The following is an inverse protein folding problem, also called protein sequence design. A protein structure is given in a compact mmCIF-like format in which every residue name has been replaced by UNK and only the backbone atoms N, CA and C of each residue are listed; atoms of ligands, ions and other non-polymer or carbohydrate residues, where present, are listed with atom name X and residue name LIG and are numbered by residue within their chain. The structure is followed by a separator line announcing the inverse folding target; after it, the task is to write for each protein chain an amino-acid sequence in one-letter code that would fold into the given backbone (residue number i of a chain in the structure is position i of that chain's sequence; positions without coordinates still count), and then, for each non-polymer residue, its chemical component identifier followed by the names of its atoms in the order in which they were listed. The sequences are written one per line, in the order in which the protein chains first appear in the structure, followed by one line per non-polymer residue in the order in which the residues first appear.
data_IF_888877098322
#
_entry.id   IF_888877098322
#
_cell.length_a   1.000
_cell.length_b   1.000
_cell.length_c   1.000
_cell.angle_alpha   90.00
_cell.angle_beta   90.00
_cell.angle_gamma   90.00
#
_symmetry.space_group_name_H-M   'P 1'
#
loop_
_entity.id
_entity.type
_entity.pdbx_description
1 polymer ?
#
# COMPACT_ATOMS: atom_id res chain seq x y z
N UNK A 1 4.89 21.42 2.54
CA UNK A 1 6.13 21.16 3.85
C UNK A 1 5.90 19.31 4.09
N UNK A 2 4.51 19.15 3.79
CA UNK A 2 3.64 17.53 4.35
C UNK A 2 4.86 16.42 2.94
N UNK A 3 4.48 17.20 1.86
CA UNK A 3 4.98 16.61 0.58
C UNK A 3 6.47 16.40 0.49
N UNK A 4 7.16 17.69 1.15
CA UNK A 4 8.73 17.06 1.17
C UNK A 4 9.00 16.93 1.62
N UNK A 5 8.51 16.42 3.04
CA UNK A 5 9.21 15.74 4.05
C UNK A 5 9.18 14.02 3.28
N UNK A 6 7.92 14.32 2.53
CA UNK A 6 7.34 12.49 2.01
C UNK A 6 8.73 12.27 0.50
N UNK A 7 9.37 13.39 0.29
CA UNK A 7 10.29 13.24 -1.04
C UNK A 7 11.49 12.68 0.05
N UNK A 8 11.98 13.88 1.05
CA UNK A 8 13.37 13.74 1.52
C UNK A 8 13.39 12.04 2.07
N UNK A 9 12.18 11.97 2.74
CA UNK A 9 12.62 10.70 3.70
C UNK A 9 11.71 9.20 2.71
N UNK A 10 11.86 9.38 1.56
CA UNK A 10 10.89 8.56 0.42
C UNK A 10 9.74 7.84 1.06
N UNK A 11 8.78 8.46 1.54
CA UNK A 11 7.56 7.87 2.56
C UNK A 11 6.71 7.92 1.66
N UNK A 12 5.54 6.91 1.43
CA UNK A 12 4.25 7.07 0.54
C UNK A 12 3.24 6.81 1.34
N UNK A 13 2.27 7.51 1.03
CA UNK A 13 0.44 7.23 1.63
C UNK A 13 -0.01 6.08 0.85
N UNK A 14 -0.53 5.32 1.34
CA UNK A 14 -1.20 3.69 0.89
C UNK A 14 -2.30 3.92 1.72
N UNK A 15 -3.08 2.59 1.25
CA UNK A 15 -4.70 2.21 1.85
C UNK A 15 -5.33 3.02 1.74
N UNK A 16 -6.42 2.85 2.39
CA UNK A 16 -8.01 3.63 2.14
C UNK A 16 -7.80 4.87 1.13
N UNK A 17 -6.45 5.77 1.98
CA UNK A 17 -6.40 7.56 1.11
C UNK A 17 -5.90 6.94 -0.18
N UNK A 18 -5.02 6.31 -0.73
CA UNK A 18 -4.76 6.33 -1.58
C UNK A 18 -5.35 5.96 -2.61
N UNK A 19 -6.38 4.83 -2.64
CA UNK A 19 -7.47 4.39 -3.44
C UNK A 19 -8.61 5.55 -3.41
N UNK A 20 -8.78 6.19 -2.49
CA UNK A 20 -9.76 7.57 -2.43
C UNK A 20 -9.49 8.67 -3.72
N UNK A 21 -8.06 8.84 -3.83
CA UNK A 21 -7.59 9.79 -4.17
C UNK A 21 -7.37 8.87 -5.94
N UNK A 22 -7.28 8.34 -6.24
CA UNK A 22 -7.29 7.61 -7.70
C UNK A 22 -8.41 7.43 -8.24
N UNK A 23 -9.39 6.97 -7.14
CA UNK A 23 -10.96 6.23 -8.02
C UNK A 23 -11.91 7.37 -6.96
N UNK A 24 -12.14 8.38 -6.86
CA UNK A 24 -13.22 9.11 -6.63
C UNK A 24 -14.43 8.70 -7.36
N UNK A 25 -15.18 8.33 -6.17
CA UNK A 25 -16.88 7.68 -6.98
C UNK A 25 -17.56 8.87 -6.30
N UNK A 26 -18.17 9.75 -7.48
CA UNK A 26 -19.05 10.72 -7.43
C UNK A 26 -20.24 9.99 -7.63
N UNK A 27 -20.79 8.69 -7.50
CA UNK A 27 -22.07 8.84 -8.35
C UNK A 27 -22.39 7.53 -7.47
N UNK A 28 -21.59 6.58 -6.41
CA UNK A 28 -21.93 5.95 -5.33
C UNK A 28 -20.81 6.14 -4.04
N UNK A 29 -21.46 7.83 -3.75
CA UNK A 29 -20.11 7.58 -2.45
C UNK A 29 -20.26 6.78 -1.77
N UNK A 30 -18.80 6.51 -1.67
CA UNK A 30 -18.26 5.51 -0.19
C UNK A 30 -19.09 5.65 1.14
N UNK A 31 -20.15 4.71 1.69
CA UNK A 31 -20.71 4.62 2.77
C UNK A 31 -19.95 4.99 4.01
N UNK A 32 -18.16 4.69 3.47
CA UNK A 32 -17.40 4.54 4.75
C UNK A 32 -16.60 6.01 4.27
N UNK A 33 -16.14 6.89 4.96
CA UNK A 33 -15.01 7.83 4.26
C UNK A 33 -13.52 6.85 5.24
N UNK A 34 -12.53 7.06 4.90
CA UNK A 34 -11.29 6.90 5.15
C UNK A 34 -11.04 7.66 6.72
N UNK A 35 -10.54 6.90 7.79
CA UNK A 35 -10.47 7.18 9.14
C UNK A 35 -8.98 7.48 9.65
N UNK A 36 -8.50 6.86 9.13
CA UNK A 36 -6.36 6.96 9.55
C UNK A 36 -5.88 6.88 8.01
N UNK A 37 -4.79 7.80 8.48
CA UNK A 37 -3.76 8.57 6.87
C UNK A 37 -2.96 6.69 7.30
N UNK A 38 -2.32 6.27 6.07
CA UNK A 38 -1.54 5.18 6.33
C UNK A 38 -0.21 5.08 5.38
N UNK A 39 0.81 5.72 6.05
CA UNK A 39 2.30 6.24 5.41
C UNK A 39 3.14 4.93 5.37
N UNK A 40 3.48 4.90 4.52
CA UNK A 40 5.19 3.61 4.50
C UNK A 40 6.11 4.18 4.15
N UNK A 41 6.91 3.78 4.87
CA UNK A 41 8.96 4.79 5.14
C UNK A 41 9.57 3.33 5.01
N UNK A 42 10.37 3.68 4.57
CA UNK A 42 11.45 2.74 3.63
C UNK A 42 12.33 2.13 5.47
N UNK A 43 12.96 1.55 5.73
CA UNK A 43 13.76 1.40 7.03
C UNK A 43 14.98 2.23 7.03
N UNK A 44 14.77 2.64 8.15
CA UNK A 44 16.03 3.42 8.91
C UNK A 44 15.72 4.54 8.38
N UNK A 45 14.78 5.20 7.70
CA UNK A 45 14.40 6.44 7.63
C UNK A 45 13.27 6.95 8.59
N UNK A 46 12.41 6.17 9.19
CA UNK A 46 11.65 6.14 10.50
C UNK A 46 11.65 7.09 11.63
N UNK A 47 12.89 7.36 12.16
CA UNK A 47 12.98 8.30 13.31
C UNK A 47 12.50 9.73 13.11
N UNK A 48 13.97 10.51 11.74
CA UNK A 48 13.31 11.49 11.72
C UNK A 48 12.29 12.09 11.39
N UNK A 49 11.33 11.06 10.34
CA UNK A 49 10.21 11.21 9.97
C UNK A 49 9.44 11.61 11.26
N UNK A 50 9.15 10.35 12.37
CA UNK A 50 8.29 10.53 13.28
C UNK A 50 8.71 12.00 14.43
N UNK A 51 9.68 12.32 14.07
CA UNK A 51 10.42 13.67 14.83
C UNK A 51 9.91 14.59 14.17
N UNK A 52 9.87 14.69 12.60
CA UNK A 52 9.66 15.99 12.33
C UNK A 52 7.99 16.21 12.45
N UNK A 53 7.00 14.86 11.98
CA UNK A 53 5.51 15.07 12.60
C UNK A 53 5.30 15.31 14.03
N UNK A 54 6.14 15.16 14.61
CA UNK A 54 5.94 15.62 16.47
C UNK A 54 5.87 17.30 16.97
N UNK A 55 7.75 16.91 16.38
CA UNK A 55 8.19 18.82 16.60
C UNK A 55 7.33 19.40 15.75
N UNK A 56 7.08 19.49 14.64
CA UNK A 56 6.89 20.54 13.59
C UNK A 56 5.17 19.99 13.15
N UNK A 57 4.51 18.94 13.36
CA UNK A 57 3.12 19.09 13.10
C UNK A 57 2.12 18.83 14.42
N UNK A 58 3.07 18.94 15.28
CA UNK A 58 1.89 18.89 16.66
C UNK A 58 1.65 17.33 16.84
N UNK A 59 1.92 16.37 16.29
CA UNK A 59 1.92 14.85 16.32
C UNK A 59 2.48 14.10 18.01
N UNK A 60 1.58 13.57 18.69
CA UNK A 60 2.17 12.69 19.61
C UNK A 60 2.22 10.84 19.16
N UNK A 61 3.58 11.38 18.67
CA UNK A 61 4.02 9.45 19.12
C UNK A 61 3.28 8.88 20.28
N UNK A 62 2.33 8.50 20.90
CA UNK A 62 1.88 7.32 21.90
C UNK A 62 3.24 6.61 21.87
N UNK A 63 3.97 5.74 22.56
CA UNK A 63 4.58 4.94 23.08
C UNK A 63 3.84 3.35 23.00
N UNK A 64 3.84 2.98 21.48
CA UNK A 64 3.97 1.31 21.91
C UNK A 64 5.50 0.81 21.81
N UNK A 65 5.96 0.67 22.58
CA UNK A 65 7.32 0.31 22.99
C UNK A 65 6.84 -1.26 22.81
N UNK A 66 6.41 -1.84 22.27
CA UNK A 66 6.68 -3.31 21.65
C UNK A 66 6.96 -3.15 20.62
N UNK A 67 8.14 -4.23 19.99
CA UNK A 67 7.86 -4.51 18.66
C UNK A 67 6.57 -4.75 18.12
N UNK A 68 6.25 -4.42 16.79
CA UNK A 68 4.56 -4.41 16.50
C UNK A 68 4.09 -5.68 17.02
N UNK A 69 3.10 -6.10 18.29
CA UNK A 69 2.70 -7.36 18.78
C UNK A 69 2.36 -8.32 17.16
N UNK A 70 2.45 -9.66 17.35
CA UNK A 70 2.21 -10.21 16.66
C UNK A 70 1.00 -9.88 15.37
N UNK A 71 -0.11 -9.52 15.97
CA UNK A 71 -1.25 -9.02 15.95
C UNK A 71 -1.54 -7.62 15.55
N UNK A 72 -0.45 -6.77 15.42
CA UNK A 72 -0.65 -5.51 15.01
C UNK A 72 0.22 -5.65 13.69
N UNK A 73 1.04 -6.30 13.34
CA UNK A 73 1.75 -7.36 12.35
C UNK A 73 0.16 -7.96 11.41
N UNK A 74 -0.62 -8.47 12.15
CA UNK A 74 -1.35 -9.24 10.93
C UNK A 74 -3.04 -8.21 11.16
N UNK A 75 -2.31 -6.92 11.77
CA UNK A 75 -3.22 -6.42 10.95
C UNK A 75 -3.39 -5.44 9.44
N UNK A 76 -2.05 -4.98 9.02
CA UNK A 76 -1.58 -4.69 7.98
C UNK A 76 -0.38 -5.41 7.17
N UNK A 77 0.27 -6.95 6.98
CA UNK A 77 0.34 -7.76 6.05
C UNK A 77 -0.08 -9.17 6.63
N UNK A 78 -0.03 -9.64 5.36
CA UNK A 78 0.08 -11.21 5.61
C UNK A 78 1.49 -12.36 5.70
N UNK A 79 2.35 -11.24 5.65
CA UNK A 79 3.88 -11.68 5.53
C UNK A 79 4.09 -11.58 6.70
N UNK A 80 4.66 -12.34 7.76
CA UNK A 80 6.03 -11.69 8.71
C UNK A 80 6.87 -11.28 7.64
N UNK A 81 7.57 -10.62 8.16
CA UNK A 81 8.55 -9.75 7.73
C UNK A 81 8.85 -9.20 6.88
N UNK A 82 7.46 -8.29 6.28
CA UNK A 82 7.39 -7.01 4.87
C UNK A 82 7.29 -5.71 5.67
N UNK A 83 7.41 -5.71 6.97
CA UNK A 83 7.46 -4.26 7.67
C UNK A 83 7.99 -4.85 8.89
N UNK A 84 9.21 -3.65 9.70
CA UNK A 84 9.81 -3.82 10.91
C UNK A 84 8.89 -3.80 11.69
N UNK A 85 8.43 -2.68 12.03
CA UNK A 85 7.75 -1.41 12.91
C UNK A 85 6.64 -0.97 12.37
N UNK A 86 5.37 -0.43 13.57
CA UNK A 86 4.41 0.27 13.08
C UNK A 86 4.47 1.60 14.24
N UNK A 87 3.77 2.40 14.12
CA UNK A 87 3.98 3.38 15.28
C UNK A 87 2.11 4.31 14.65
N UNK A 88 1.80 4.67 15.39
CA UNK A 88 0.18 5.13 15.52
C UNK A 88 0.47 6.50 16.48
N UNK A 89 0.15 7.87 15.50
CA UNK A 89 0.72 8.87 15.92
C UNK A 89 -0.66 9.96 15.89
N UNK A 90 -1.04 10.64 16.89
CA UNK A 90 -2.13 11.32 17.12
C UNK A 90 -2.01 12.46 17.62
N UNK A 91 -3.06 13.43 16.58
CA UNK A 91 -3.00 14.82 16.85
C UNK A 91 -4.02 15.27 18.03
N UNK A 92 -3.61 15.73 18.96
CA UNK A 92 -4.08 15.94 20.39
C UNK A 92 -5.80 16.58 20.17
N UNK A 93 -5.52 17.95 19.07
CA UNK A 93 -6.88 18.80 19.09
C UNK A 93 -7.07 18.16 17.52
N UNK A 94 -7.36 17.67 16.73
CA UNK A 94 -7.76 17.51 15.38
C UNK A 94 -7.91 16.05 15.88
N UNK A 95 -7.94 15.40 16.62
CA UNK A 95 -8.36 13.59 16.75
C UNK A 95 -8.47 12.63 15.26
N UNK A 96 -7.00 13.51 14.67
CA UNK A 96 -7.03 12.90 13.12
C UNK A 96 -5.28 11.82 14.28
N UNK A 97 -5.42 10.75 13.41
CA UNK A 97 -4.27 9.78 13.37
C UNK A 97 -3.87 9.56 11.95
N UNK A 98 -1.79 8.89 12.35
CA UNK A 98 -1.76 8.97 11.14
C UNK A 98 -0.73 7.50 11.75
N UNK A 99 -1.05 6.33 10.64
CA UNK A 99 -0.40 4.82 10.91
C UNK A 99 1.19 5.60 10.41
N UNK A 100 1.83 4.62 10.49
CA UNK A 100 3.17 5.26 10.24
C UNK A 100 3.82 3.46 10.04
N UNK A 101 3.75 2.75 8.72
CA UNK A 101 4.59 1.08 8.71
C UNK A 101 5.51 1.58 8.07
N UNK A 102 7.05 1.40 8.69
CA UNK A 102 8.06 1.00 8.71
C UNK A 102 8.28 -0.27 7.98
N UNK A 103 9.15 -0.04 6.60
CA UNK A 103 9.40 -1.37 5.90
C UNK A 103 10.47 -2.03 6.37
N UNK A 104 10.32 -3.53 5.92
CA UNK A 104 11.79 -4.27 6.82
C UNK A 104 13.36 -4.20 5.60
N UNK A 105 12.81 -3.50 4.43
CA UNK A 105 14.10 -2.97 3.23
C UNK A 105 13.60 -1.74 2.85
N UNK A 106 15.10 -1.13 2.15
CA UNK A 106 14.69 0.55 1.70
C UNK A 106 13.78 0.76 0.81
N UNK A 107 13.04 -0.02 0.36
CA UNK A 107 11.60 0.29 -0.16
C UNK A 107 9.91 0.38 0.56
N UNK A 108 9.61 1.60 0.85
CA UNK A 108 8.56 1.59 1.53
C UNK A 108 7.21 0.58 0.76
N UNK A 109 7.12 0.11 -0.54
CA UNK A 109 6.64 -0.40 -1.18
C UNK A 109 6.42 -1.60 -1.10
N UNK A 110 7.42 -2.53 -0.71
CA UNK A 110 7.45 -4.20 0.08
C UNK A 110 5.73 -4.13 0.78
N UNK A 111 5.42 -3.80 2.21
CA UNK A 111 4.76 -3.77 2.50
C UNK A 111 2.80 -3.97 2.13
N UNK A 112 3.31 -2.94 0.61
CA UNK A 112 1.65 -3.10 0.13
C UNK A 112 1.52 -3.93 -0.87
N UNK A 113 2.60 -4.53 -1.16
CA UNK A 113 2.19 -5.77 -2.02
C UNK A 113 1.52 -6.85 -1.06
N UNK A 114 1.56 -6.64 -0.18
CA UNK A 114 1.32 -7.71 0.74
C UNK A 114 0.21 -7.78 1.38
N UNK A 115 -0.66 -6.76 1.04
CA UNK A 115 -2.00 -6.50 1.24
C UNK A 115 -2.74 -7.71 0.79
N UNK A 116 -4.39 -7.82 2.04
CA UNK A 116 -5.07 -8.86 1.27
C UNK A 116 -5.60 -8.72 0.42
N UNK A 117 -5.75 -7.72 -0.61
CA UNK A 117 -6.30 -7.68 -1.68
C UNK A 117 -5.78 -6.52 -2.94
N UNK A 118 -6.03 -6.49 -3.97
CA UNK A 118 -5.55 -5.83 -5.05
C UNK A 118 -5.76 -4.37 -5.03
N UNK A 119 -7.15 -4.18 -4.59
CA UNK A 119 -7.80 -3.00 -5.01
C UNK A 119 -6.65 -1.61 -4.11
N UNK A 120 -6.33 -2.60 -2.64
CA UNK A 120 -5.35 -1.60 -1.29
C UNK A 120 -3.88 -1.25 -2.34
N UNK A 121 -3.65 -2.17 -3.41
CA UNK A 121 -2.15 -2.07 -3.44
C UNK A 121 -2.07 -0.74 -4.42
N UNK A 122 -2.53 0.71 -4.55
CA UNK A 122 -1.70 2.16 -4.87
C UNK A 122 -1.47 2.89 -3.86
N UNK A 123 -0.42 3.55 -4.09
CA UNK A 123 0.26 4.43 -3.17
C UNK A 123 0.40 5.56 -4.00
N UNK A 124 0.36 6.77 -2.96
CA UNK A 124 1.08 7.86 -3.01
C UNK A 124 2.57 8.40 -2.89
N UNK A 125 3.46 8.68 -4.02
CA UNK A 125 4.37 9.50 -3.70
C UNK A 125 4.27 11.13 -3.35
N UNK A 126 5.23 11.90 -3.12
CA UNK A 126 5.52 13.00 -3.07
C UNK A 126 5.30 13.72 -4.62
N UNK A 127 5.62 13.19 -5.85
CA UNK A 127 5.88 13.42 -6.73
C UNK A 127 4.94 12.57 -7.93
N UNK A 128 4.24 11.71 -7.52
CA UNK A 128 3.28 10.81 -8.44
C UNK A 128 2.29 10.03 -7.82
N UNK A 129 1.05 9.31 -8.33
CA UNK A 129 0.19 8.62 -8.15
C UNK A 129 0.13 7.43 -8.64
N UNK A 130 0.58 6.02 -7.80
CA UNK A 130 0.52 5.00 -8.87
C UNK A 130 -0.65 3.90 -8.23
N UNK A 131 -1.14 3.02 -9.10
CA UNK A 131 -1.92 1.41 -8.73
C UNK A 131 -1.17 0.59 -9.75
N UNK A 132 -0.80 -0.44 -9.06
CA UNK A 132 -0.32 -1.73 -9.25
C UNK A 132 -1.16 -2.46 -10.24
N UNK A 133 -2.70 -2.54 -10.02
CA UNK A 133 -3.83 -3.20 -10.56
C UNK A 133 -5.06 -2.16 -11.49
N UNK A 134 -4.52 -1.28 -12.25
CA UNK A 134 -5.21 -0.03 -12.62
C UNK A 134 -6.50 -0.69 -13.19
N UNK A 135 -6.19 -1.80 -14.32
CA UNK A 135 -7.43 -2.36 -14.73
C UNK A 135 -8.56 -3.21 -13.52
N UNK A 136 -7.96 -3.67 -12.72
CA UNK A 136 -9.14 -3.96 -11.73
C UNK A 136 -9.49 -2.52 -10.60
N UNK A 137 -8.50 -2.08 -10.30
CA UNK A 137 -9.35 -1.18 -9.51
C UNK A 137 -10.28 0.09 -10.08
N UNK A 138 -10.07 0.30 -11.18
CA UNK A 138 -11.15 1.44 -12.12
C UNK A 138 -12.27 0.31 -12.15
N UNK A 139 -12.11 -1.10 -12.33
CA UNK A 139 -13.46 -1.33 -12.64
C UNK A 139 -14.58 -2.33 -11.28
N UNK A 140 -13.75 -1.57 -10.29
CA UNK A 140 -14.53 -2.15 -8.71
C UNK A 140 -13.79 -3.63 -8.80
N UNK A 141 -12.86 -3.81 -9.23
CA UNK A 141 -12.38 -5.33 -9.01
C UNK A 141 -11.62 -5.73 -8.34
N UNK A 142 -11.45 -6.92 -7.60
CA UNK A 142 -10.50 -7.01 -6.37
C UNK A 142 -10.21 -8.60 -6.51
N UNK A 143 -8.67 -8.96 -6.56
CA UNK A 143 -8.42 -10.08 -6.30
C UNK A 143 -7.77 -10.24 -5.11
N UNK A 144 -8.75 -11.15 -4.44
CA UNK A 144 -8.06 -11.54 -3.18
C UNK A 144 -6.40 -12.49 -2.77
N UNK A 145 -5.75 -11.56 -2.20
CA UNK A 145 -4.26 -12.02 -1.76
C UNK A 145 -4.48 -13.74 -1.51
N UNK A 146 -3.85 -14.79 -2.46
CA UNK A 146 -4.30 -16.37 -1.84
C UNK A 146 -3.53 -16.70 -0.21
N UNK A 147 -2.63 -15.64 0.34
CA UNK A 147 -1.87 -15.85 1.12
C UNK A 147 -2.82 -15.46 2.69
N UNK A 148 -3.79 -14.65 2.64
CA UNK A 148 -4.99 -14.47 3.64
C UNK A 148 -5.51 -15.28 4.03
N UNK A 149 -5.67 -16.48 2.62
CA UNK A 149 -6.35 -17.89 2.93
C UNK A 149 -5.40 -19.06 3.58
N UNK A 150 -4.28 -19.06 3.83
CA UNK A 150 -3.06 -19.67 4.19
C UNK A 150 -3.04 -19.75 5.58
N UNK A 151 -3.08 -18.39 6.03
CA UNK A 151 -2.92 -18.50 7.28
C UNK A 151 -4.06 -17.89 8.36
N UNK A 152 -4.67 -19.18 9.15
CA UNK A 152 -5.94 -18.97 9.83
C UNK A 152 -6.07 -17.73 10.63
N UNK A 153 -4.44 -17.17 11.42
CA UNK A 153 -4.17 -15.87 12.66
C UNK A 153 -4.42 -14.93 12.10
N UNK A 154 -4.18 -14.46 10.42
CA UNK A 154 -4.71 -13.34 9.80
C UNK A 154 -6.08 -13.62 9.25
N UNK A 155 -6.69 -14.52 8.73
CA UNK A 155 -8.07 -14.59 8.06
C UNK A 155 -8.91 -13.86 8.19
N UNK A 156 -9.22 -13.47 10.05
CA UNK A 156 -10.21 -12.59 10.58
C UNK A 156 -9.96 -11.09 10.41
N UNK A 157 -9.16 -10.41 10.39
CA UNK A 157 -8.29 -9.25 10.28
C UNK A 157 -8.62 -8.94 8.55
N UNK A 158 -8.19 -9.96 7.53
CA UNK A 158 -7.89 -9.72 6.23
C UNK A 158 -9.38 -9.84 5.84
N UNK A 159 -10.33 -10.40 6.25
CA UNK A 159 -11.67 -10.94 6.04
C UNK A 159 -12.72 -10.05 6.03
N UNK A 160 -12.54 -9.14 7.03
CA UNK A 160 -12.98 -7.74 7.69
C UNK A 160 -12.83 -6.65 6.88
N UNK A 161 -11.25 -6.85 6.64
CA UNK A 161 -11.33 -5.88 5.34
C UNK A 161 -11.61 -5.52 3.81
N UNK A 162 -11.62 -7.49 3.49
CA UNK A 162 -12.52 -7.47 2.32
C UNK A 162 -13.77 -7.34 2.39
N UNK A 163 -14.53 -7.18 3.37
CA UNK A 163 -15.84 -7.07 3.64
C UNK A 163 -16.06 -5.58 3.56
N UNK A 164 -15.43 -4.63 4.08
CA UNK A 164 -15.70 -3.37 3.97
C UNK A 164 -15.04 -3.01 2.34
N UNK A 165 -14.17 -3.12 1.91
CA UNK A 165 -13.88 -2.89 0.29
C UNK A 165 -15.38 -3.28 -0.62
N UNK A 166 -15.68 -4.66 -0.13
CA UNK A 166 -16.89 -4.98 -0.89
C UNK A 166 -18.34 -4.55 -0.69
N UNK A 167 -18.92 -4.26 1.05
CA UNK A 167 -20.16 -3.71 1.31
C UNK A 167 -19.75 -1.90 1.20
N UNK A 168 -18.40 -1.47 1.52
CA UNK A 168 -18.87 0.43 1.49
C UNK A 168 -18.09 0.51 0.11
N UNK A 169 -17.55 -0.09 -0.39
CA UNK A 169 -17.15 0.30 -1.67
C UNK A 169 -16.67 -0.12 -2.65
N UNK A 170 -18.42 -1.16 -3.13
CA UNK A 170 -18.75 -1.84 -4.29
C UNK A 170 -17.82 -2.51 -4.69
N UNK A 171 -16.75 -3.46 -4.53
CA UNK A 171 -15.78 -4.18 -4.89
C UNK A 171 -15.77 -5.39 -5.34
N UNK A 172 -16.53 -5.80 -6.49
CA UNK A 172 -16.31 -7.31 -6.81
C UNK A 172 -15.53 -8.35 -6.64
N UNK A 173 -15.00 -9.20 -5.53
CA UNK A 173 -14.00 -9.82 -5.41
C UNK A 173 -13.86 -11.09 -5.47
N UNK A 174 -12.67 -11.50 -6.13
CA UNK A 174 -12.69 -12.76 -6.69
C UNK A 174 -11.28 -13.27 -6.29
N UNK A 175 -11.20 -14.55 -6.18
CA UNK A 175 -9.79 -15.60 -6.34
C UNK A 175 -8.97 -15.50 -7.41
N UNK A 176 -9.24 -15.59 -8.03
CA UNK A 176 -8.49 -15.75 -9.80
C UNK A 176 -9.36 -14.77 -10.24
N UNK A 177 -9.34 -14.41 -11.81
CA UNK A 177 -10.00 -13.19 -12.40
C UNK A 177 -10.65 -13.60 -13.49
N UNK A 178 -10.97 -15.56 -13.76
CA UNK A 178 -11.76 -16.22 -14.69
C UNK A 178 -13.41 -15.47 -14.98
N UNK A 179 -13.63 -15.17 -13.58
CA UNK A 179 -14.53 -14.12 -13.57
C UNK A 179 -15.46 -13.41 -14.48
N UNK A 180 -13.88 -12.42 -14.55
CA UNK A 180 -14.25 -10.98 -15.66
C UNK A 180 -13.30 -11.46 -16.76
N UNK A 181 -12.28 -12.34 -16.97
CA UNK A 181 -11.87 -12.49 -18.27
C UNK A 181 -11.93 -13.80 -18.91
N UNK A 182 -12.93 -15.12 -18.28
CA UNK A 182 -12.89 -16.45 -18.46
C UNK A 182 -11.24 -16.77 -18.81
N UNK A 183 -11.08 -18.47 -19.74
CA UNK A 183 -10.71 -18.87 -19.40
C UNK A 183 -9.38 -18.14 -19.26
N UNK A 184 -7.80 -18.09 -19.21
CA UNK A 184 -6.48 -17.42 -19.36
C UNK A 184 -5.47 -18.24 -18.76
N UNK A 185 -4.39 -18.29 -19.20
CA UNK A 185 -3.27 -18.88 -19.30
C UNK A 185 -2.34 -18.57 -18.08
N UNK A 186 -2.46 -19.27 -16.96
CA UNK A 186 -2.04 -18.50 -15.54
C UNK A 186 -0.60 -18.47 -15.57
N UNK A 187 0.01 -17.53 -14.63
CA UNK A 187 1.08 -16.74 -14.79
C UNK A 187 1.83 -15.75 -16.27
N UNK A 188 0.85 -15.81 -17.33
CA UNK A 188 0.80 -15.05 -18.84
C UNK A 188 0.48 -13.99 -18.81
N UNK A 189 -0.67 -13.92 -18.27
CA UNK A 189 -1.84 -11.80 -18.42
C UNK A 189 -0.92 -11.27 -16.93
N UNK A 190 -0.51 -10.39 -17.52
CA UNK A 190 -0.19 -8.73 -15.83
C UNK A 190 -1.21 -9.33 -14.75
N UNK A 191 -2.75 -9.17 -15.59
CA UNK A 191 -3.84 -8.88 -14.15
C UNK A 191 -4.00 -10.43 -13.61
N UNK A 192 -2.79 -11.21 -13.88
CA UNK A 192 -2.54 -12.96 -13.10
C UNK A 192 -2.22 -12.70 -12.02
N UNK A 193 -2.60 -13.26 -10.89
CA UNK A 193 -2.27 -13.42 -9.29
C UNK A 193 -0.98 -13.80 -9.50
N UNK A 194 -1.25 -14.91 -10.28
CA UNK A 194 0.41 -15.92 -10.40
C UNK A 194 1.44 -15.09 -11.19
N UNK A 195 1.43 -13.85 -11.87
CA UNK A 195 2.11 -13.39 -12.89
C UNK A 195 3.25 -12.70 -11.61
N UNK A 196 4.45 -12.53 -12.07
CA UNK A 196 5.70 -11.89 -11.63
C UNK A 196 5.33 -10.82 -12.19
N UNK A 197 5.18 -9.97 -11.24
CA UNK A 197 4.94 -8.60 -11.63
C UNK A 197 6.72 -7.29 -10.95
N UNK A 198 6.33 -5.93 -11.86
CA UNK A 198 7.25 -5.25 -11.12
C UNK A 198 6.38 -3.55 -11.01
N UNK A 199 6.74 -2.71 -10.59
CA UNK A 199 6.09 -1.42 -10.48
C UNK A 199 6.56 -0.79 -11.45
N UNK A 200 7.33 -0.78 -12.59
CA UNK A 200 7.68 -0.38 -14.03
C UNK A 200 7.70 -1.42 -14.77
N UNK A 201 6.39 -2.31 -14.87
CA UNK A 201 5.95 -3.17 -15.88
C UNK A 201 4.63 -2.24 -16.37
N UNK A 202 4.47 -2.92 -17.91
CA UNK A 202 3.16 -2.22 -18.41
C UNK A 202 2.15 -2.47 -17.91
N UNK A 203 1.57 -3.09 -16.99
CA UNK A 203 0.66 -2.86 -16.47
C UNK A 203 0.33 -2.03 -14.94
N UNK A 204 1.13 -1.66 -14.69
CA UNK A 204 0.88 -0.45 -13.30
C UNK A 204 0.82 0.55 -14.14
N UNK A 205 -0.42 1.55 -13.28
CA UNK A 205 -0.31 2.45 -13.83
C UNK A 205 0.28 3.70 -13.06
N UNK A 206 1.28 4.20 -13.36
CA UNK A 206 2.11 5.80 -12.59
C UNK A 206 1.74 7.27 -13.17
N UNK A 207 0.96 8.19 -12.49
CA UNK A 207 0.57 9.68 -13.22
C UNK A 207 1.75 10.44 -12.33
N UNK A 208 2.80 11.09 -12.82
CA UNK A 208 3.08 12.49 -11.78
C UNK A 208 2.84 13.53 -11.92
N UNK A 209 2.62 14.04 -10.89
CA UNK A 209 2.18 15.70 -10.11
C UNK A 209 2.90 17.06 -11.32
N UNK A 210 3.87 16.72 -11.53
CA UNK A 210 4.94 17.78 -12.72
C UNK A 210 4.35 17.37 -13.99
N UNK A 211 4.23 16.43 -14.60
CA UNK A 211 3.85 16.60 -16.18
C UNK A 211 5.75 15.84 -16.20
N UNK A 212 6.63 15.96 -15.55
CA UNK A 212 8.11 15.16 -15.97
C UNK A 212 7.75 13.74 -16.19
N UNK A 213 7.78 13.29 -17.63
CA UNK A 213 8.06 12.57 -17.89
C UNK A 213 9.34 11.45 -17.21
N UNK A 214 10.33 12.37 -17.45
CA UNK A 214 11.67 11.96 -16.74
C UNK A 214 11.33 11.13 -14.73
N UNK A 215 10.66 11.39 -14.93
CA UNK A 215 10.80 11.20 -13.00
C UNK A 215 9.75 9.21 -12.99
N UNK A 216 10.30 8.87 -14.11
CA UNK A 216 9.34 7.18 -13.70
C UNK A 216 10.98 6.59 -13.62
N UNK A 217 11.94 7.12 -13.12
CA UNK A 217 12.63 6.13 -12.64
C UNK A 217 12.95 6.86 -10.75
N UNK A 218 12.35 6.24 -10.17
CA UNK A 218 12.79 6.84 -8.59
C UNK A 218 14.04 5.56 -8.33
N UNK A 219 15.10 5.70 -8.51
CA UNK A 219 16.21 5.22 -8.22
C UNK A 219 16.76 4.06 -8.57
N UNK A 220 17.05 3.71 -9.48
CA UNK A 220 17.40 2.02 -9.46
C UNK A 220 18.69 2.04 -8.99
N UNK A 221 18.57 1.68 -7.73
CA UNK A 221 20.26 0.99 -7.66
C UNK A 221 19.75 -0.37 -8.02
N UNK A 222 20.77 0.11 -9.49
CA UNK A 222 21.50 -1.50 -10.25
C UNK A 222 22.15 -2.17 -8.76
N UNK A 223 21.95 -3.03 -8.49
CA UNK A 223 23.07 -3.99 -7.89
C UNK A 223 23.40 -4.79 -9.25
N UNK A 224 24.65 -3.97 -10.10
CA UNK A 224 25.10 -4.43 -11.15
C UNK A 224 26.23 -6.01 -10.75
N UNK A 225 26.00 -6.50 -9.41
CA UNK A 225 26.68 -7.54 -9.32
C UNK A 225 26.15 -9.03 -9.42
N UNK A 226 25.07 -9.07 -10.26
CA UNK A 226 24.58 -10.99 -11.02
C UNK A 226 23.81 -10.91 -11.82
N UNK A 227 24.63 -11.12 -13.21
CA UNK A 227 24.22 -10.98 -14.27
C UNK A 227 25.94 -11.08 -14.75
N UNK A 228 26.95 -12.05 -14.63
CA UNK A 228 27.94 -12.39 -14.80
C UNK A 228 28.27 -14.02 -14.30
N UNK A 229 27.35 -14.96 -14.60
CA UNK A 229 27.93 -16.33 -14.41
C UNK A 229 26.77 -17.57 -14.66
N UNK A 230 26.62 -18.33 -15.81
CA UNK A 230 25.70 -19.60 -16.32
C UNK A 230 25.04 -19.18 -17.05
#
# INVERSE_FOLDING_TARGET
MFIELMRDYEAVVSGCHALEFIMPSPDVPWTLAAADLDLYVPLGLEQPFIDFLEIFEGYDCKPRTRPASRKDLVRLSIYPNTFSSMFTLHHPDTKRSIDIIVSCDASPLSPIFQFHSTPVMNWITADAVCSAYPLYTFASRGIVNPLVLADDEYLPSSLRAIYKYRRHRHFDFQLDPSPWLGWHDCSRPLMCPHSVRSTIDGACLCVTFNGDSRSMTGRIVRDDRKLASD
#
